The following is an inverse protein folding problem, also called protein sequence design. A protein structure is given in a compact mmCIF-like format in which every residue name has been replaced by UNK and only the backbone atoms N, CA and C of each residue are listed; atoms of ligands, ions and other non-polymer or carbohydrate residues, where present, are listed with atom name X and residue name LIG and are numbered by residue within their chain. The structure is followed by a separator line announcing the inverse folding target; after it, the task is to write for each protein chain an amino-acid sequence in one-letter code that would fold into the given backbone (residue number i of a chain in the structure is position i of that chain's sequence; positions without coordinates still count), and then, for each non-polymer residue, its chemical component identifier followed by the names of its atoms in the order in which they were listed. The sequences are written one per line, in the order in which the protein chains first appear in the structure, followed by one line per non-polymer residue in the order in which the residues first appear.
data_IF_442727230514
#
_entry.id   IF_442727230514
#
_cell.length_a   1.000
_cell.length_b   1.000
_cell.length_c   1.000
_cell.angle_alpha   90.00
_cell.angle_beta   90.00
_cell.angle_gamma   90.00
#
_symmetry.space_group_name_H-M   'P 1'
#
loop_
_entity.id
_entity.type
_entity.pdbx_description
1 polymer ?
#
# COMPACT_ATOMS: atom_id res chain seq x y z
N UNK A 1 -8.19 45.76 -0.29
CA UNK A 1 -6.81 46.01 -0.05
C UNK A 1 -6.54 44.71 -0.09
N UNK A 2 -5.94 44.18 -1.16
CA UNK A 2 -5.12 42.92 -1.33
C UNK A 2 -5.11 41.27 -0.57
N UNK A 3 -5.53 40.71 -1.53
CA UNK A 3 -4.87 39.86 -2.92
C UNK A 3 -5.75 39.19 -3.72
N UNK A 4 -6.41 39.18 -4.73
CA UNK A 4 -6.53 38.18 -5.79
C UNK A 4 -6.15 36.51 -5.73
N UNK A 5 -7.50 35.96 -5.76
CA UNK A 5 -6.99 34.79 -6.92
C UNK A 5 -5.86 34.52 -7.10
N UNK A 6 -6.81 32.96 -6.51
CA UNK A 6 -6.33 31.41 -6.93
C UNK A 6 -7.17 30.60 -6.58
N UNK A 7 -8.06 30.66 -7.39
CA UNK A 7 -9.35 30.34 -7.77
C UNK A 7 -8.47 29.39 -9.22
N UNK A 8 -7.80 28.54 -9.17
CA UNK A 8 -7.28 27.44 -10.17
C UNK A 8 -8.85 27.10 -10.76
N UNK A 9 -9.59 27.46 -12.17
CA UNK A 9 -10.08 26.58 -13.14
C UNK A 9 -10.08 25.10 -13.04
N UNK A 10 -10.37 24.34 -12.63
CA UNK A 10 -9.88 22.93 -12.66
C UNK A 10 -10.71 22.94 -14.12
N UNK A 11 -10.09 22.79 -15.23
CA UNK A 11 -10.35 22.39 -16.72
C UNK A 11 -9.78 21.21 -16.22
N UNK A 12 -10.75 20.69 -16.48
CA UNK A 12 -10.72 18.72 -16.59
C UNK A 12 -10.87 19.03 -18.22
N UNK A 13 -9.36 18.74 -18.50
CA UNK A 13 -8.84 18.18 -19.88
C UNK A 13 -8.62 16.96 -19.83
N UNK A 14 -9.88 16.01 -19.89
CA UNK A 14 -9.71 14.76 -20.05
C UNK A 14 -8.83 14.43 -21.42
N UNK A 15 -7.80 14.08 -21.46
CA UNK A 15 -6.96 13.56 -22.44
C UNK A 15 -7.62 12.09 -22.64
N UNK A 16 -8.47 11.74 -23.74
CA UNK A 16 -8.85 10.46 -23.64
C UNK A 16 -7.88 9.94 -25.11
N UNK A 17 -7.19 8.78 -24.79
CA UNK A 17 -6.28 8.19 -25.97
C UNK A 17 -7.38 7.82 -26.33
N UNK A 18 -7.37 7.83 -27.86
CA UNK A 18 -8.24 7.04 -28.57
C UNK A 18 -7.42 5.57 -29.48
N UNK A 19 -8.00 4.92 -28.56
CA UNK A 19 -7.18 3.33 -28.24
C UNK A 19 -8.30 2.54 -29.45
N UNK A 20 -7.35 1.47 -29.90
CA UNK A 20 -8.59 0.40 -30.63
C UNK A 20 -9.41 -0.10 -29.40
N UNK A 21 -10.74 0.37 -29.60
CA UNK A 21 -11.41 -0.68 -28.89
C UNK A 21 -11.47 -2.54 -28.94
N UNK A 22 -11.14 -2.82 -30.05
CA UNK A 22 -11.37 -4.04 -30.47
C UNK A 22 -9.91 -4.16 -30.96
N UNK A 23 -8.95 -4.91 -30.64
CA UNK A 23 -7.35 -5.54 -31.58
C UNK A 23 -8.09 -5.97 -32.46
N UNK A 24 -7.89 -6.00 -33.99
CA UNK A 24 -8.33 -6.96 -35.02
C UNK A 24 -7.21 -7.27 -36.10
N UNK A 25 -6.03 -6.43 -35.69
CA UNK A 25 -4.77 -6.52 -36.36
C UNK A 25 -3.66 -6.16 -35.15
N UNK A 26 -2.25 -6.49 -36.29
CA UNK A 26 -1.11 -6.49 -36.13
C UNK A 26 -0.72 -4.90 -35.66
N UNK A 27 -1.53 -3.91 -36.28
CA UNK A 27 -1.34 -2.45 -36.42
C UNK A 27 -1.89 -1.80 -35.65
N UNK A 28 -2.96 -2.53 -34.98
CA UNK A 28 -3.53 -1.86 -33.88
C UNK A 28 -3.27 -2.35 -32.37
N UNK A 29 -2.21 -3.08 -32.13
CA UNK A 29 -1.28 -3.40 -31.29
C UNK A 29 -0.13 -2.51 -31.12
N UNK A 30 0.30 -2.31 -32.49
CA UNK A 30 1.54 -1.47 -32.42
C UNK A 30 1.08 0.43 -31.92
N UNK A 31 -0.12 0.96 -32.37
CA UNK A 31 -0.38 1.87 -32.38
C UNK A 31 -0.84 1.96 -30.09
N UNK A 32 -1.70 0.54 -29.89
CA UNK A 32 -1.80 0.31 -28.56
C UNK A 32 -0.21 0.44 -27.94
N UNK A 33 0.91 0.02 -28.48
CA UNK A 33 2.71 -0.13 -27.79
C UNK A 33 3.17 1.32 -27.82
N UNK A 34 2.90 2.27 -28.92
CA UNK A 34 3.34 3.44 -29.07
C UNK A 34 2.89 4.04 -27.87
N UNK A 35 1.57 4.35 -27.52
CA UNK A 35 1.01 5.22 -26.64
C UNK A 35 0.77 5.15 -25.45
N UNK A 36 1.17 3.36 -24.71
CA UNK A 36 1.58 3.05 -23.58
C UNK A 36 3.19 3.01 -23.35
N UNK A 37 3.69 3.04 -24.28
CA UNK A 37 5.09 3.45 -24.44
C UNK A 37 5.30 4.61 -23.58
N UNK A 38 4.54 5.87 -24.55
CA UNK A 38 4.83 6.97 -24.22
C UNK A 38 3.89 7.43 -22.94
N UNK A 39 3.49 6.74 -22.69
CA UNK A 39 2.33 6.55 -21.04
C UNK A 39 3.73 6.45 -19.79
N UNK A 40 4.30 5.46 -20.02
CA UNK A 40 4.84 4.43 -19.15
C UNK A 40 6.58 5.84 -18.86
N UNK A 41 6.72 6.49 -20.00
CA UNK A 41 7.56 7.67 -19.58
C UNK A 41 7.00 8.11 -18.99
N UNK A 42 5.90 8.95 -17.99
CA UNK A 42 5.44 9.96 -17.47
C UNK A 42 5.61 9.21 -15.99
N UNK A 43 4.96 10.20 -15.01
CA UNK A 43 4.65 10.20 -13.42
C UNK A 43 3.38 10.70 -13.76
N UNK A 44 2.51 10.24 -13.27
CA UNK A 44 1.02 10.59 -12.56
C UNK A 44 0.95 11.12 -11.21
N UNK A 45 0.25 12.07 -11.36
CA UNK A 45 -0.16 12.44 -9.79
C UNK A 45 -0.85 11.26 -8.72
N UNK A 46 -1.80 10.82 -9.76
CA UNK A 46 -3.26 9.82 -9.15
C UNK A 46 -3.17 8.77 -10.33
N UNK A 47 -3.32 7.33 -10.14
CA UNK A 47 -3.88 6.83 -10.54
C UNK A 47 -4.98 5.38 -9.34
N UNK A 48 -6.42 5.02 -10.71
CA UNK A 48 -7.29 4.82 -9.69
C UNK A 48 -7.03 3.42 -10.65
N UNK A 49 -6.89 1.86 -10.09
CA UNK A 49 -7.69 0.95 -10.29
C UNK A 49 -8.63 0.26 -10.01
N UNK A 50 -9.77 0.57 -10.52
CA UNK A 50 -11.15 -0.32 -10.12
C UNK A 50 -11.61 -0.99 -11.06
N UNK A 51 -12.06 -2.57 -11.16
CA UNK A 51 -12.76 -3.22 -12.11
C UNK A 51 -12.56 -3.29 -13.69
N UNK A 52 -10.93 -3.75 -13.07
CA UNK A 52 -9.84 -3.93 -14.78
C UNK A 52 -9.51 -5.53 -14.68
N UNK A 53 -9.32 -5.55 -15.71
CA UNK A 53 -8.34 -7.07 -15.97
C UNK A 53 -7.21 -6.44 -16.62
N UNK A 54 -6.45 -7.00 -15.88
CA UNK A 54 -5.02 -6.98 -16.56
C UNK A 54 -4.62 -8.11 -17.21
N UNK A 55 -4.28 -7.83 -18.48
CA UNK A 55 -4.34 -8.77 -19.53
C UNK A 55 -2.96 -9.52 -19.55
N UNK A 56 -2.32 -10.56 -19.03
CA UNK A 56 -1.24 -10.85 -18.88
C UNK A 56 0.03 -10.94 -19.80
N UNK A 57 -0.94 -11.24 -20.99
CA UNK A 57 -0.04 -10.87 -22.57
C UNK A 57 0.34 -9.20 -22.90
N UNK A 58 -0.06 -8.40 -22.32
CA UNK A 58 -0.36 -6.67 -22.65
C UNK A 58 1.12 -6.47 -21.79
N UNK A 59 0.91 -7.16 -20.49
CA UNK A 59 1.78 -6.93 -19.57
C UNK A 59 3.41 -7.28 -19.75
N UNK A 60 3.43 -8.67 -20.26
CA UNK A 60 4.72 -9.26 -20.60
C UNK A 60 5.42 -8.11 -22.03
N UNK A 61 4.51 -7.97 -23.14
CA UNK A 61 4.36 -6.79 -24.60
C UNK A 61 5.27 -5.74 -24.17
N UNK A 62 4.72 -5.25 -23.20
CA UNK A 62 4.91 -3.94 -22.29
C UNK A 62 6.33 -3.96 -21.74
N UNK A 63 6.26 -4.87 -20.58
CA UNK A 63 7.31 -5.34 -19.37
C UNK A 63 8.63 -6.32 -19.69
N UNK A 64 8.22 -7.22 -20.34
CA UNK A 64 8.88 -8.34 -20.60
C UNK A 64 9.85 -8.28 -21.76
N UNK A 65 9.89 -7.92 -22.58
CA UNK A 65 10.97 -7.97 -23.68
C UNK A 65 12.13 -6.72 -23.67
N UNK A 66 11.96 -6.06 -22.42
CA UNK A 66 13.06 -4.53 -22.42
C UNK A 66 13.96 -4.93 -21.87
N UNK A 67 15.31 -4.25 -21.95
CA UNK A 67 16.87 -4.36 -21.75
C UNK A 67 16.53 -3.98 -20.07
N UNK A 68 15.60 -2.89 -19.65
CA UNK A 68 15.40 -2.22 -18.46
C UNK A 68 13.93 -2.32 -18.49
N UNK A 69 13.74 -3.12 -17.16
CA UNK A 69 12.28 -2.88 -16.51
C UNK A 69 11.62 -1.52 -16.97
N UNK A 70 10.65 -1.55 -17.44
CA UNK A 70 9.37 -0.27 -17.05
C UNK A 70 8.87 -0.64 -16.09
N UNK A 71 8.83 1.01 -15.50
CA UNK A 71 7.76 1.22 -14.40
C UNK A 71 7.21 2.26 -14.66
N UNK A 72 6.07 2.37 -13.81
CA UNK A 72 5.23 2.88 -13.97
C UNK A 72 4.76 3.82 -12.63
N UNK A 73 4.92 5.18 -12.96
CA UNK A 73 4.98 6.02 -11.95
C UNK A 73 3.73 6.51 -11.41
N UNK A 74 3.35 6.36 -10.31
CA UNK A 74 2.24 7.03 -9.50
C UNK A 74 2.56 7.52 -8.60
N UNK A 75 2.17 8.74 -8.07
CA UNK A 75 2.13 8.92 -6.70
C UNK A 75 1.64 8.71 -5.83
N UNK A 76 0.07 8.55 -5.61
CA UNK A 76 -1.15 7.91 -5.41
C UNK A 76 -1.76 6.94 -6.13
N UNK A 77 -1.86 5.83 -5.82
CA UNK A 77 -2.38 4.78 -6.30
C UNK A 77 -3.56 3.96 -5.56
N UNK A 78 -4.66 3.70 -6.09
CA UNK A 78 -5.79 3.56 -5.77
C UNK A 78 -6.55 2.26 -6.55
N UNK A 79 -6.37 1.17 -5.70
CA UNK A 79 -6.92 -0.13 -5.96
C UNK A 79 -7.88 -0.61 -5.05
N UNK A 80 -8.98 -1.61 -5.90
CA UNK A 80 -10.02 -2.15 -5.11
C UNK A 80 -10.08 -3.54 -5.94
N UNK A 81 -9.85 -4.49 -4.71
CA UNK A 81 -10.10 -5.73 -5.12
C UNK A 81 -11.25 -6.22 -4.83
N UNK A 82 -11.86 -7.25 -6.30
CA UNK A 82 -13.31 -7.56 -6.23
C UNK A 82 -13.02 -8.36 -6.89
N UNK A 83 -14.12 -9.83 -6.16
CA UNK A 83 -14.30 -11.20 -6.93
C UNK A 83 -13.34 -12.19 -8.08
N UNK A 84 -13.06 -10.98 -9.25
CA UNK A 84 -12.06 -11.46 -10.00
C UNK A 84 -10.88 -12.03 -9.24
N UNK A 85 -10.24 -12.82 -10.55
CA UNK A 85 -8.95 -13.01 -10.09
C UNK A 85 -7.97 -11.41 -10.31
N UNK A 86 -7.08 -11.22 -9.42
CA UNK A 86 -6.51 -10.50 -9.42
C UNK A 86 -4.79 -10.73 -9.44
N UNK A 87 -4.68 -11.50 -9.26
CA UNK A 87 -2.85 -12.33 -9.53
C UNK A 87 -1.80 -11.32 -10.11
N UNK A 88 -2.75 -11.15 -11.62
CA UNK A 88 -1.46 -10.81 -12.64
C UNK A 88 -1.48 -8.93 -12.24
N UNK A 89 -2.48 -8.22 -11.43
CA UNK A 89 -2.49 -7.27 -11.13
C UNK A 89 -1.50 -6.70 -10.12
N UNK A 90 -1.29 -8.35 -8.94
CA UNK A 90 -0.75 -8.09 -7.79
C UNK A 90 1.00 -8.08 -8.72
N UNK A 91 1.39 -8.81 -9.54
CA UNK A 91 2.46 -9.17 -10.07
C UNK A 91 2.51 -7.87 -10.67
N UNK A 92 1.74 -7.35 -11.63
CA UNK A 92 2.25 -6.08 -11.98
C UNK A 92 2.51 -4.97 -10.97
N UNK A 93 1.79 -5.00 -9.63
CA UNK A 93 2.31 -4.26 -8.25
C UNK A 93 3.51 -4.08 -8.20
N UNK A 94 4.02 -5.67 -7.83
CA UNK A 94 5.56 -5.64 -7.23
C UNK A 94 6.73 -5.65 -8.45
N UNK A 95 5.47 -5.58 -9.56
CA UNK A 95 7.43 -5.49 -10.09
C UNK A 95 7.23 -4.25 -11.05
N UNK A 96 6.18 -3.90 -11.51
CA UNK A 96 6.36 -2.81 -12.48
C UNK A 96 5.82 -0.79 -12.10
N UNK A 97 4.93 -0.94 -10.97
CA UNK A 97 4.52 0.27 -10.04
C UNK A 97 5.66 0.38 -9.21
N UNK A 98 5.51 2.12 -9.02
CA UNK A 98 6.42 2.46 -8.20
C UNK A 98 5.35 3.69 -7.59
N UNK A 99 5.44 4.40 -6.41
CA UNK A 99 4.65 5.63 -6.25
C UNK A 99 5.02 5.77 -4.67
N UNK A 100 4.15 6.48 -4.42
CA UNK A 100 4.43 6.86 -2.62
C UNK A 100 3.70 6.34 -1.87
N UNK A 101 2.18 6.29 -2.36
CA UNK A 101 1.35 6.03 -1.62
C UNK A 101 0.63 4.72 -2.72
N UNK A 102 0.35 3.84 -1.78
CA UNK A 102 -0.69 2.78 -2.82
C UNK A 102 -1.79 2.60 -1.50
N UNK A 103 -2.74 2.14 -2.24
CA UNK A 103 -4.17 1.46 -1.11
C UNK A 103 -4.56 0.70 -1.98
N UNK A 104 -5.08 -0.31 -1.38
CA UNK A 104 -5.41 -1.34 -1.64
C UNK A 104 -6.88 -1.58 -0.70
N UNK A 105 -8.02 -1.61 -1.63
CA UNK A 105 -9.46 -2.46 -0.72
C UNK A 105 -9.73 -3.55 -1.05
N UNK A 106 -9.89 -4.33 0.04
CA UNK A 106 -10.14 -5.48 -0.14
C UNK A 106 -11.51 -5.92 0.32
N UNK A 107 -12.41 -7.09 -0.09
CA UNK A 107 -13.35 -7.75 0.99
C UNK A 107 -12.33 -8.44 1.92
N UNK A 108 -13.90 -8.67 2.64
CA UNK A 108 -13.18 -10.02 4.12
C UNK A 108 -13.00 -10.91 3.27
N UNK A 109 -13.51 -12.07 2.43
CA UNK A 109 -13.59 -12.86 2.22
C UNK A 109 -12.08 -13.26 0.72
N UNK A 110 -11.65 -12.16 0.71
CA UNK A 110 -10.24 -11.79 -0.12
C UNK A 110 -9.02 -12.20 0.28
N UNK A 111 -8.86 -12.30 1.33
CA UNK A 111 -7.61 -11.61 2.52
C UNK A 111 -6.81 -12.92 2.39
N UNK A 112 -7.82 -13.85 2.17
CA UNK A 112 -7.20 -15.36 2.89
C UNK A 112 -6.21 -15.84 1.16
N UNK A 113 -6.80 -15.71 0.02
CA UNK A 113 -6.72 -15.48 -1.06
C UNK A 113 -5.67 -14.68 -1.74
N UNK A 114 -4.93 -13.38 -1.12
CA UNK A 114 -4.06 -12.71 -1.26
C UNK A 114 -3.57 -12.31 -0.17
N UNK A 115 -3.16 -13.03 1.04
CA UNK A 115 -2.15 -12.98 2.06
C UNK A 115 -0.66 -12.59 1.73
N UNK A 116 -0.17 -13.68 1.00
CA UNK A 116 0.93 -13.58 0.61
C UNK A 116 1.87 -12.66 0.07
N UNK A 117 1.25 -12.05 -0.93
CA UNK A 117 1.00 -11.18 -2.39
C UNK A 117 1.19 -10.05 -1.40
N UNK A 118 -0.02 -9.78 -0.47
CA UNK A 118 -0.05 -8.32 0.35
C UNK A 118 1.12 -8.64 1.23
N UNK A 119 1.40 -9.32 2.06
CA UNK A 119 3.03 -10.08 2.88
C UNK A 119 3.72 -9.46 1.95
N UNK A 120 4.03 -9.62 0.88
CA UNK A 120 5.11 -9.05 -0.29
C UNK A 120 5.37 -7.90 -0.40
N UNK A 121 4.14 -7.06 -0.66
CA UNK A 121 4.23 -5.68 -0.85
C UNK A 121 4.60 -4.98 0.32
N UNK A 122 4.01 -5.34 1.23
CA UNK A 122 4.58 -4.79 2.49
C UNK A 122 5.82 -4.96 3.16
N UNK A 123 6.76 -6.29 2.99
CA UNK A 123 8.03 -6.59 3.39
C UNK A 123 9.04 -6.28 1.96
N UNK A 124 8.49 -6.25 0.85
CA UNK A 124 9.18 -5.93 0.04
C UNK A 124 9.40 -4.85 -0.79
N UNK A 125 7.73 -4.17 -0.60
CA UNK A 125 7.75 -2.82 -1.54
C UNK A 125 8.73 -1.67 -0.89
N UNK A 126 9.08 -1.26 -0.17
CA UNK A 126 9.66 -0.30 0.59
C UNK A 126 10.69 0.76 -0.48
N UNK A 127 11.24 -0.69 -1.44
CA UNK A 127 11.86 0.49 -2.48
C UNK A 127 10.70 1.48 -3.57
N UNK A 128 9.75 0.68 -3.62
CA UNK A 128 8.86 1.00 -4.52
C UNK A 128 7.62 2.00 -4.15
N UNK A 129 6.96 1.37 -2.57
CA UNK A 129 6.08 2.56 -2.06
C UNK A 129 6.53 2.96 -0.73
N UNK A 130 6.76 4.20 0.11
CA UNK A 130 6.58 5.31 0.53
C UNK A 130 5.39 4.78 1.82
N UNK A 131 4.60 4.85 1.38
CA UNK A 131 3.21 4.06 2.49
C UNK A 131 2.41 3.31 1.63
N UNK A 132 1.73 2.05 2.33
CA UNK A 132 1.00 1.06 1.54
C UNK A 132 -0.72 0.81 2.73
N UNK A 133 -1.79 1.65 2.43
CA UNK A 133 -2.62 1.64 2.84
C UNK A 133 -3.54 0.41 2.29
N UNK A 134 -4.08 -0.59 3.62
CA UNK A 134 -4.77 -1.72 2.87
C UNK A 134 -6.25 -1.37 3.99
N UNK A 135 -6.92 -1.13 3.45
CA UNK A 135 -8.74 -1.18 3.80
C UNK A 135 -9.59 -2.65 3.17
N UNK A 136 -9.40 -2.99 4.33
CA UNK A 136 -10.57 -3.90 4.15
C UNK A 136 -12.33 -3.84 4.42
N UNK A 137 -13.05 -3.70 3.44
CA UNK A 137 -14.13 -3.78 3.48
C UNK A 137 -14.98 -5.12 4.10
N UNK A 138 -16.07 -4.32 5.47
CA UNK A 138 -16.80 -6.21 5.91
C UNK A 138 -18.16 -5.74 5.39
N UNK A 139 -18.85 -6.69 5.09
CA UNK A 139 -19.88 -6.87 4.69
C UNK A 139 -20.53 -7.95 6.03
N UNK A 140 -20.69 -7.15 7.53
CA UNK A 140 -21.63 -7.79 8.52
C UNK A 140 -20.75 -7.45 9.94
N UNK A 141 -21.19 -8.43 10.78
CA UNK A 141 -20.22 -8.70 11.64
C UNK A 141 -19.81 -10.49 11.46
N UNK A 142 -18.43 -10.70 11.07
CA UNK A 142 -17.95 -11.88 11.28
C UNK A 142 -16.74 -11.52 11.98
N UNK A 143 -16.77 -12.64 13.05
CA UNK A 143 -15.77 -12.95 13.63
C UNK A 143 -14.35 -13.55 13.41
N UNK A 144 -14.62 -14.63 12.31
CA UNK A 144 -13.45 -14.55 11.44
C UNK A 144 -12.61 -13.82 10.57
N UNK A 145 -13.29 -13.07 9.98
CA UNK A 145 -12.49 -12.56 9.93
C UNK A 145 -12.09 -10.79 9.91
N UNK A 146 -12.12 -10.88 11.38
CA UNK A 146 -11.61 -10.33 12.63
C UNK A 146 -10.38 -10.76 12.43
N UNK A 147 -10.45 -12.24 13.12
CA UNK A 147 -9.14 -13.26 13.52
C UNK A 147 -8.28 -12.80 12.25
N UNK A 148 -8.93 -12.94 11.22
CA UNK A 148 -7.74 -13.31 10.03
C UNK A 148 -6.87 -11.66 9.53
N UNK A 149 -7.65 -10.86 9.97
CA UNK A 149 -7.09 -9.51 9.84
C UNK A 149 -5.73 -9.48 11.40
N UNK A 150 -6.25 -9.95 12.41
CA UNK A 150 -5.47 -9.52 13.15
C UNK A 150 -4.41 -10.63 13.16
N UNK A 151 -4.63 -11.82 13.19
CA UNK A 151 -3.31 -12.58 12.37
C UNK A 151 -2.32 -12.69 11.51
N UNK A 152 -2.74 -11.37 10.62
CA UNK A 152 -1.62 -11.17 9.14
C UNK A 152 -1.27 -10.22 9.72
N UNK A 153 -1.41 -9.03 10.53
CA UNK A 153 -0.95 -7.99 11.85
C UNK A 153 0.01 -8.68 12.66
N UNK A 154 -0.24 -9.40 13.49
CA UNK A 154 1.00 -10.38 13.85
C UNK A 154 1.99 -10.89 13.38
N UNK A 155 1.94 -11.61 11.92
CA UNK A 155 2.50 -12.44 10.91
C UNK A 155 3.62 -11.32 10.76
N UNK A 156 2.88 -9.90 10.13
CA UNK A 156 3.87 -8.47 10.20
C UNK A 156 4.44 -8.16 11.14
N UNK A 157 4.17 -7.97 12.33
CA UNK A 157 4.62 -7.66 13.79
C UNK A 157 5.78 -8.42 14.21
N UNK A 158 5.63 -9.89 14.20
CA UNK A 158 7.04 -10.62 14.01
C UNK A 158 7.79 -10.68 12.99
N UNK A 159 7.19 -10.55 11.55
CA UNK A 159 8.72 -10.56 10.82
C UNK A 159 9.78 -9.26 10.91
N UNK A 160 8.45 -8.07 11.30
CA UNK A 160 9.57 -6.72 11.33
C UNK A 160 10.58 -7.32 12.62
N UNK A 161 9.85 -7.43 13.87
CA UNK A 161 10.56 -7.97 15.17
C UNK A 161 11.92 -8.73 14.90
N UNK A 162 11.72 -9.87 14.05
CA UNK A 162 12.65 -10.96 13.95
C UNK A 162 13.57 -10.96 12.31
N UNK A 163 13.41 -9.95 11.09
CA UNK A 163 13.79 -9.96 9.80
C UNK A 163 15.16 -9.12 10.47
N UNK A 164 16.15 -9.74 9.82
CA UNK A 164 17.61 -9.18 10.01
C UNK A 164 17.79 -8.47 8.67
N UNK A 165 16.96 -8.36 7.24
CA UNK A 165 16.53 -7.25 6.77
C UNK A 165 15.20 -6.45 6.44
N UNK A 166 15.26 -5.14 7.25
CA UNK A 166 13.95 -4.11 7.36
C UNK A 166 14.18 -3.18 6.28
N UNK A 167 15.55 -3.44 5.66
CA UNK A 167 15.87 -1.95 4.61
C UNK A 167 14.76 -2.04 3.25
N UNK A 168 14.23 -3.44 3.12
CA UNK A 168 12.96 -3.19 1.93
C UNK A 168 11.54 -3.31 2.45
N UNK A 169 11.35 -3.25 3.88
CA UNK A 169 9.87 -2.93 4.44
C UNK A 169 9.41 -2.04 4.36
N UNK A 170 7.89 -1.61 3.77
CA UNK A 170 7.14 -0.44 3.23
C UNK A 170 7.41 0.52 4.95
N UNK A 171 8.24 1.77 5.20
CA UNK A 171 7.66 2.29 6.22
C UNK A 171 6.59 2.72 6.52
N UNK A 172 5.72 2.92 5.84
CA UNK A 172 4.28 3.61 6.78
C UNK A 172 3.18 2.41 6.16
N UNK A 173 2.83 1.92 7.27
CA UNK A 173 1.90 0.99 6.73
C UNK A 173 0.31 0.83 7.61
N UNK A 174 -0.46 1.42 6.68
CA UNK A 174 -1.82 1.55 7.17
C UNK A 174 -3.17 0.55 7.54
N UNK A 175 -3.68 -0.43 8.42
CA UNK A 175 -4.50 -1.37 8.20
C UNK A 175 -5.59 -0.50 8.72
N UNK A 176 -6.75 -0.17 8.11
CA UNK A 176 -8.19 0.79 8.05
C UNK A 176 -8.88 -0.82 8.21
N UNK A 177 -9.51 -1.32 8.92
CA UNK A 177 -10.57 -2.15 9.13
C UNK A 177 -11.59 -1.71 10.48
N UNK A 178 -12.71 -2.48 10.52
CA UNK A 178 -13.30 -1.83 12.00
C UNK A 178 -13.24 -3.33 11.80
N UNK A 179 -13.25 -3.42 13.50
CA UNK A 179 -12.89 -4.59 14.27
C UNK A 179 -14.19 -4.45 15.85
N UNK A 180 -14.43 -5.53 15.99
CA UNK A 180 -15.65 -5.37 17.34
C UNK A 180 -14.86 -5.85 18.31
N UNK A 181 -13.56 -5.91 18.62
CA UNK A 181 -12.31 -6.59 19.29
C UNK A 181 -11.17 -6.10 19.65
N UNK A 182 -10.79 -5.68 21.14
CA UNK A 182 -9.70 -4.98 21.39
C UNK A 182 -8.40 -5.82 20.78
N UNK A 183 -8.10 -4.76 19.98
CA UNK A 183 -6.48 -5.34 19.16
C UNK A 183 -5.33 -4.91 20.04
N UNK A 184 -5.45 -6.33 20.91
CA UNK A 184 -4.07 -6.51 22.02
C UNK A 184 -2.25 -7.22 20.98
N UNK A 185 -1.53 -6.12 20.54
CA UNK A 185 -0.14 -6.45 20.22
C UNK A 185 0.58 -7.76 21.34
N UNK A 186 1.43 -8.50 20.52
CA UNK A 186 1.92 -9.47 21.17
C UNK A 186 2.61 -9.12 22.68
N UNK A 187 3.27 -9.32 23.74
CA UNK A 187 3.70 -9.59 24.67
C UNK A 187 5.01 -8.36 24.71
N UNK A 188 5.72 -8.58 23.15
CA UNK A 188 7.13 -8.60 23.00
C UNK A 188 6.67 -6.50 22.70
N UNK A 189 5.71 -6.03 22.85
CA UNK A 189 5.30 -5.06 22.19
C UNK A 189 5.63 -4.44 23.65
N UNK A 190 6.20 -2.83 23.67
CA UNK A 190 6.47 -2.28 25.10
C UNK A 190 5.59 -1.15 24.92
N UNK A 191 4.14 -1.05 25.94
CA UNK A 191 3.34 -0.06 25.74
C UNK A 191 4.46 1.14 25.82
N UNK A 192 3.94 2.19 25.06
CA UNK A 192 5.02 3.59 25.13
C UNK A 192 3.61 4.41 26.10
N UNK A 193 2.60 4.46 25.52
CA UNK A 193 1.28 5.58 25.35
C UNK A 193 0.04 5.49 25.57
N UNK A 194 -0.82 5.73 26.31
CA UNK A 194 -2.20 5.97 26.03
C UNK A 194 -2.83 7.55 25.74
N UNK A 195 -3.49 7.73 24.93
CA UNK A 195 -3.67 9.19 24.58
C UNK A 195 -5.38 9.19 24.35
N UNK A 196 -5.95 10.13 25.07
CA UNK A 196 -7.74 10.26 24.47
C UNK A 196 -7.64 11.70 23.94
N UNK A 197 -8.65 11.48 23.01
CA UNK A 197 -8.41 12.62 21.80
C UNK A 197 -9.55 12.92 21.61
N UNK A 198 -10.77 13.90 21.60
CA UNK A 198 -12.18 13.94 21.05
C UNK A 198 -12.95 12.74 21.46
N UNK A 199 -13.03 12.09 22.28
CA UNK A 199 -13.21 10.52 22.51
C UNK A 199 -12.40 9.36 21.66
N UNK A 200 -11.48 9.49 21.27
CA UNK A 200 -10.83 8.49 20.45
C UNK A 200 -9.73 8.13 21.35
N UNK A 201 -9.57 6.73 21.62
CA UNK A 201 -8.48 6.57 22.52
C UNK A 201 -7.30 6.11 21.57
N UNK A 202 -5.87 6.52 21.91
CA UNK A 202 -5.12 6.28 21.16
C UNK A 202 -3.83 5.38 21.97
N UNK A 203 -3.56 3.91 21.56
CA UNK A 203 -2.59 2.83 22.04
C UNK A 203 -1.53 2.84 21.13
N UNK A 204 -0.28 3.36 21.88
CA UNK A 204 1.13 3.83 21.25
C UNK A 204 1.98 2.40 21.69
N UNK A 205 2.19 1.99 21.08
CA UNK A 205 3.39 0.73 21.09
C UNK A 205 4.77 0.86 20.67
N UNK A 206 5.83 0.30 20.88
CA UNK A 206 7.02 0.33 20.20
C UNK A 206 7.55 -1.17 19.87
N UNK A 207 8.33 -2.04 19.00
CA UNK A 207 9.06 -3.24 18.65
C UNK A 207 10.11 -2.67 18.26
N UNK A 208 11.67 -2.99 18.98
CA UNK A 208 12.62 -3.48 18.59
C UNK A 208 13.11 -4.58 17.77
N UNK A 209 13.72 -4.33 16.74
CA UNK A 209 14.58 -5.48 16.67
C UNK A 209 15.08 -6.45 16.68
N UNK A 210 15.05 -7.65 16.98
CA UNK A 210 15.72 -8.68 17.94
C UNK A 210 17.74 -8.52 17.20
N UNK A 211 17.12 -8.14 15.85
CA UNK A 211 18.98 -8.37 15.57
C UNK A 211 19.46 -6.86 15.15
N UNK A 212 18.77 -5.85 14.94
CA UNK A 212 19.32 -4.39 15.42
C UNK A 212 18.48 -3.93 16.00
N UNK A 213 18.71 -3.70 17.67
CA UNK A 213 18.00 -2.55 18.42
C UNK A 213 18.03 -1.08 17.99
N UNK A 214 18.63 -0.62 16.92
CA UNK A 214 18.51 0.82 16.15
C UNK A 214 17.07 0.98 15.64
N UNK A 215 16.59 -0.82 14.70
CA UNK A 215 15.74 -0.59 13.96
C UNK A 215 14.30 -0.47 15.26
N UNK A 216 13.56 0.61 15.33
CA UNK A 216 12.47 0.41 15.78
C UNK A 216 11.14 0.57 15.00
N UNK A 217 10.17 -0.61 15.75
CA UNK A 217 8.70 0.44 14.86
C UNK A 217 7.75 0.48 16.10
N UNK A 218 6.75 1.63 15.61
CA UNK A 218 5.91 2.05 16.45
C UNK A 218 4.70 2.04 15.37
N UNK A 219 3.71 2.02 16.39
CA UNK A 219 2.14 0.88 16.51
C UNK A 219 0.92 2.10 16.70
N UNK A 220 0.26 2.74 16.60
CA UNK A 220 -0.87 3.58 16.49
C UNK A 220 -2.21 2.66 16.25
N UNK A 221 -3.16 2.65 17.56
CA UNK A 221 -3.89 1.42 17.41
C UNK A 221 -5.18 2.77 17.97
N UNK A 222 -5.99 3.15 17.23
CA UNK A 222 -6.99 4.55 17.28
C UNK A 222 -8.60 3.14 17.85
N UNK A 223 -8.93 3.13 19.27
CA UNK A 223 -10.39 2.84 19.20
C UNK A 223 -10.81 4.29 19.40
N UNK A 224 -12.17 3.86 18.66
CA UNK A 224 -13.57 4.36 18.89
C UNK A 224 -14.52 3.91 19.08
N UNK A 225 -15.44 4.77 20.12
CA UNK A 225 -16.34 4.19 20.22
C UNK A 225 -17.39 3.81 19.53
N UNK A 226 -17.33 4.00 18.29
CA UNK A 226 -18.53 4.03 17.13
C UNK A 226 -18.06 2.30 16.57
N UNK A 227 -17.54 1.21 16.96
CA UNK A 227 -16.98 0.12 16.58
C UNK A 227 -16.26 0.18 15.20
N UNK A 228 -15.66 1.46 14.72
CA UNK A 228 -14.49 1.76 13.86
C UNK A 228 -13.05 2.03 14.50
N UNK A 229 -12.39 0.54 14.62
CA UNK A 229 -11.09 0.61 15.12
C UNK A 229 -10.32 1.65 13.98
N UNK A 230 -9.42 2.09 14.22
CA UNK A 230 -7.92 2.24 12.90
C UNK A 230 -6.80 1.40 13.33
N UNK A 231 -5.78 0.51 12.64
CA UNK A 231 -4.66 0.20 13.01
C UNK A 231 -3.82 0.81 12.34
N UNK A 232 -2.97 1.43 12.83
CA UNK A 232 -1.67 2.41 11.89
C UNK A 232 -0.31 1.40 12.35
N UNK A 233 0.58 1.13 11.39
CA UNK A 233 2.02 0.78 11.62
C UNK A 233 2.87 1.73 11.33
N UNK A 234 3.46 2.64 11.98
CA UNK A 234 4.32 3.37 11.47
C UNK A 234 6.11 2.63 11.71
N UNK A 235 6.40 2.40 10.55
CA UNK A 235 7.57 1.93 11.03
C UNK A 235 8.82 3.42 10.68
N UNK A 236 9.70 3.59 11.90
CA UNK A 236 10.40 4.30 11.59
C UNK A 236 11.92 3.92 12.55
N UNK A 237 12.58 3.98 11.23
CA UNK A 237 13.86 3.10 11.20
C UNK A 237 14.54 4.51 11.92
N UNK A 238 14.98 4.38 12.97
CA UNK A 238 15.61 5.55 13.56
C UNK A 238 17.06 4.88 13.09
N UNK A 239 17.55 5.27 12.40
CA UNK A 239 18.92 5.79 11.65
C UNK A 239 19.73 6.61 12.69
N UNK A 240 20.28 6.13 13.39
CA UNK A 240 21.12 6.36 14.01
C UNK A 240 22.16 8.10 13.76
N UNK A 241 21.74 9.05 14.31
CA UNK A 241 22.71 9.70 14.30
C UNK A 241 24.01 9.63 14.92
N UNK A 242 24.68 9.34 13.52
CA UNK A 242 26.00 9.05 13.67
C UNK A 242 26.95 10.75 14.82
N UNK A 243 26.49 10.42 15.83
CA UNK A 243 27.50 11.41 16.48
C UNK A 243 28.78 11.62 15.72
N UNK A 244 28.90 12.71 14.80
CA UNK A 244 30.07 12.71 14.53
C UNK A 244 30.74 14.01 15.45
N UNK A 245 31.55 13.43 16.38
CA UNK A 245 32.05 14.36 17.31
C UNK A 245 33.14 13.05 18.15
N UNK A 246 33.83 12.44 17.28
CA UNK A 246 35.35 11.99 17.55
C UNK A 246 36.48 13.07 16.60
N UNK A 247 36.50 14.23 17.05
CA UNK A 247 37.82 14.36 15.99
C UNK A 247 38.65 15.66 17.11
#
# INVERSE_FOLDING_TARGET
MFSDKFSTPFYNHSFRLKLPTIIKSKEDIKIIYHYLNKLFNCSFERGNFRNFIFNPELIQLLFGNAKIPKQLYIQKCDIIINDYDNEDLFQFILNHLVGKILKVGLLSKEMEKYKDVLFKILTNGGNNFKQVKLKFHHSGRNLDFDMHVKMFCDQIVEYIATSNDCSKVVPFIVFDFSTSSSFQLSEKAEKVEIKQLNGVKYKNYQISNIHNSKVKFYFCYNECDIAISTFNVRIKIMKGEIREDEN
#
